data_IF_068839422333
#
_entry.id   IF_068839422333
#
_cell.length_a   1.000
_cell.length_b   1.000
_cell.length_c   1.000
_cell.angle_alpha   90.00
_cell.angle_beta   90.00
_cell.angle_gamma   90.00
#
_symmetry.space_group_name_H-M   'P 1'
#
loop_
_entity.id
_entity.type
_entity.pdbx_description
1 polymer ?
#
# COMPACT_ATOMS: atom_id res chain seq x y z
N UNK A 1 40.85 53.56 59.24
CA UNK A 1 41.92 54.02 58.49
C UNK A 1 43.06 52.77 59.17
N UNK A 2 43.60 52.77 57.91
CA UNK A 2 45.32 52.22 58.02
C UNK A 2 45.72 50.99 59.14
N UNK A 3 46.33 49.87 58.35
CA UNK A 3 46.57 48.73 57.26
C UNK A 3 47.78 48.30 58.24
N UNK A 4 47.91 46.37 57.61
CA UNK A 4 48.70 45.93 57.56
C UNK A 4 49.39 44.67 58.54
N UNK A 5 50.04 43.86 58.60
CA UNK A 5 50.46 42.91 57.29
C UNK A 5 50.85 41.50 58.30
N UNK A 6 50.49 39.92 57.80
CA UNK A 6 51.45 39.38 57.38
C UNK A 6 51.13 37.56 58.55
N UNK A 7 51.31 36.78 58.37
CA UNK A 7 51.44 35.60 57.17
C UNK A 7 50.93 34.19 57.27
N UNK A 8 50.68 33.72 55.94
CA UNK A 8 51.02 32.37 55.25
C UNK A 8 50.34 31.31 55.83
N UNK A 9 49.80 30.51 54.93
CA UNK A 9 50.12 29.07 53.77
C UNK A 9 49.35 28.52 53.09
N UNK A 10 48.88 28.53 52.01
CA UNK A 10 48.77 27.93 51.13
C UNK A 10 47.29 27.02 50.31
N UNK A 11 47.01 26.55 49.70
CA UNK A 11 46.80 26.94 48.33
C UNK A 11 45.91 27.17 47.41
N UNK A 12 45.29 27.08 46.31
CA UNK A 12 44.37 27.87 45.47
C UNK A 12 44.16 26.66 44.39
N UNK A 13 42.44 25.99 44.11
CA UNK A 13 41.84 25.61 43.04
C UNK A 13 40.42 25.80 43.27
N UNK A 14 39.61 26.84 42.47
CA UNK A 14 38.08 26.88 42.19
C UNK A 14 37.42 25.59 41.77
N UNK A 15 36.22 25.47 42.05
CA UNK A 15 35.67 25.14 41.72
C UNK A 15 35.16 25.06 40.31
N UNK A 16 35.05 23.23 39.47
CA UNK A 16 34.71 23.41 37.83
C UNK A 16 33.18 22.71 38.59
N UNK A 17 32.80 23.03 37.61
CA UNK A 17 31.13 22.41 37.18
C UNK A 17 31.15 21.39 36.25
N UNK A 18 31.16 20.03 36.41
CA UNK A 18 31.12 18.80 36.01
C UNK A 18 29.68 19.21 34.92
N UNK A 19 29.95 19.60 34.03
CA UNK A 19 28.69 19.26 32.86
C UNK A 19 29.75 18.17 32.41
N UNK A 20 28.66 16.75 32.62
CA UNK A 20 29.26 15.42 31.59
C UNK A 20 28.53 15.85 30.38
N UNK A 21 28.96 16.29 29.26
CA UNK A 21 28.83 16.70 27.96
C UNK A 21 28.61 15.48 27.60
N UNK A 22 27.81 14.64 27.09
CA UNK A 22 27.60 13.75 26.33
C UNK A 22 27.71 14.13 25.00
N UNK A 23 29.21 13.80 24.67
CA UNK A 23 29.91 14.14 23.55
C UNK A 23 29.19 12.72 22.49
N UNK A 24 28.43 13.54 21.51
CA UNK A 24 27.76 12.78 20.40
C UNK A 24 28.53 12.90 19.58
N UNK A 25 29.16 11.66 19.32
CA UNK A 25 30.33 11.43 18.20
C UNK A 25 29.49 11.68 16.48
N UNK A 26 29.28 12.67 16.28
CA UNK A 26 29.22 12.82 14.56
C UNK A 26 30.19 11.98 13.86
N UNK A 27 30.06 11.07 13.32
CA UNK A 27 30.48 10.29 12.35
C UNK A 27 30.14 10.72 11.07
N UNK A 28 31.00 11.75 10.70
CA UNK A 28 30.58 12.28 9.07
C UNK A 28 30.73 11.70 8.13
N UNK A 29 30.80 10.74 7.49
CA UNK A 29 30.86 10.37 6.46
C UNK A 29 30.41 10.77 4.75
N UNK A 30 31.36 11.83 4.63
CA UNK A 30 30.68 12.29 3.53
C UNK A 30 32.09 11.75 2.24
N UNK A 31 31.53 11.08 1.23
CA UNK A 31 31.69 10.97 -0.22
C UNK A 31 30.76 9.91 -1.16
N UNK A 32 29.96 10.21 -1.96
CA UNK A 32 29.93 9.61 -2.79
C UNK A 32 29.89 8.25 -3.63
N UNK A 33 28.87 7.86 -4.68
CA UNK A 33 28.97 6.50 -4.89
C UNK A 33 28.84 5.49 -4.65
N UNK A 34 27.58 4.94 -4.12
CA UNK A 34 26.95 3.91 -4.18
C UNK A 34 25.40 3.89 -4.74
N UNK A 35 25.61 4.41 -5.63
CA UNK A 35 24.65 4.59 -6.49
C UNK A 35 24.93 4.17 -8.01
N UNK A 36 24.95 2.66 -7.96
CA UNK A 36 25.43 1.63 -8.29
C UNK A 36 25.10 0.30 -7.89
N UNK A 37 24.39 -0.59 -8.34
CA UNK A 37 24.81 -2.09 -8.15
C UNK A 37 24.17 -2.52 -6.60
N UNK A 38 22.78 -2.56 -6.23
CA UNK A 38 22.10 -3.65 -5.49
C UNK A 38 20.67 -3.47 -6.28
N UNK A 39 20.55 -3.10 -7.52
CA UNK A 39 19.74 -3.87 -8.76
C UNK A 39 20.10 -5.45 -8.95
N UNK A 40 19.52 -6.15 -8.23
CA UNK A 40 19.32 -7.77 -8.72
C UNK A 40 18.89 -8.37 -6.92
N UNK A 41 17.38 -8.23 -7.05
CA UNK A 41 16.74 -9.44 -6.72
C UNK A 41 14.98 -9.38 -6.91
N UNK A 42 14.49 -8.35 -6.78
CA UNK A 42 13.10 -8.25 -7.51
C UNK A 42 13.51 -6.97 -8.94
N UNK A 43 13.20 -8.04 -9.69
CA UNK A 43 13.03 -7.77 -11.26
C UNK A 43 12.36 -6.50 -11.69
N UNK A 44 11.45 -5.63 -10.73
CA UNK A 44 10.11 -4.78 -10.73
C UNK A 44 11.17 -3.53 -10.35
N UNK A 45 10.84 -2.43 -11.58
CA UNK A 45 11.06 -0.87 -10.59
C UNK A 45 9.88 -0.18 -10.02
N UNK A 46 10.07 0.21 -8.88
CA UNK A 46 8.37 0.88 -8.32
C UNK A 46 8.78 2.29 -8.28
N UNK A 47 7.90 2.18 -9.25
CA UNK A 47 7.71 3.67 -10.63
C UNK A 47 6.12 4.30 -10.58
N UNK A 48 5.10 3.26 -9.69
CA UNK A 48 3.65 3.86 -10.06
C UNK A 48 2.61 3.39 -11.25
N UNK A 49 3.46 2.15 -12.45
CA UNK A 49 2.72 1.90 -13.50
C UNK A 49 2.71 0.36 -13.19
N UNK A 50 1.23 -0.54 -13.42
CA UNK A 50 1.21 -1.68 -13.43
C UNK A 50 2.01 -2.40 -14.52
N UNK A 51 3.26 -2.60 -14.74
CA UNK A 51 3.62 -3.29 -15.86
C UNK A 51 2.90 -4.92 -16.07
N UNK A 52 3.81 -5.49 -17.26
CA UNK A 52 2.91 -6.47 -18.31
C UNK A 52 3.22 -7.65 -16.92
N UNK A 53 3.87 -7.30 -15.75
CA UNK A 53 3.98 -9.10 -14.66
C UNK A 53 2.78 -9.03 -13.87
N UNK A 54 2.65 -7.88 -13.98
CA UNK A 54 1.14 -7.81 -12.86
C UNK A 54 0.04 -8.10 -13.23
N UNK A 55 -0.04 -8.82 -14.90
CA UNK A 55 -1.27 -9.22 -15.40
C UNK A 55 -2.44 -8.65 -15.19
N UNK A 56 -3.87 -8.67 -15.64
CA UNK A 56 -5.26 -8.22 -15.64
C UNK A 56 -5.80 -7.49 -14.12
N UNK A 57 -6.20 -6.83 -13.81
CA UNK A 57 -6.58 -6.38 -12.47
C UNK A 57 -7.37 -7.21 -11.95
N UNK A 58 -6.63 -7.00 -10.72
CA UNK A 58 -7.56 -8.38 -9.42
C UNK A 58 -9.10 -7.36 -9.26
N UNK A 59 -9.15 -6.53 -9.48
CA UNK A 59 -10.41 -6.02 -9.24
C UNK A 59 -10.32 -4.65 -10.52
N UNK A 60 -11.34 -3.82 -10.12
CA UNK A 60 -12.04 -2.69 -11.55
C UNK A 60 -13.20 -1.85 -10.48
N UNK A 61 -12.95 -0.43 -9.87
CA UNK A 61 -13.98 -0.37 -9.32
C UNK A 61 -15.24 0.46 -10.46
N UNK A 62 -16.35 0.18 -9.93
CA UNK A 62 -17.49 0.22 -10.45
C UNK A 62 -18.54 2.08 -9.98
N UNK A 63 -17.46 3.03 -9.38
CA UNK A 63 -18.09 4.05 -9.07
C UNK A 63 -17.69 5.59 -9.44
N UNK A 64 -18.17 6.37 -10.22
CA UNK A 64 -18.25 7.56 -10.48
C UNK A 64 -17.48 8.32 -9.08
N UNK A 65 -16.12 9.33 -9.08
CA UNK A 65 -15.10 9.78 -8.22
C UNK A 65 -16.35 11.40 -7.12
N UNK A 66 -16.42 10.82 -6.07
CA UNK A 66 -17.05 12.20 -5.50
C UNK A 66 -15.77 13.22 -4.75
N UNK A 67 -14.71 12.50 -5.21
CA UNK A 67 -13.34 13.28 -4.74
C UNK A 67 -12.93 13.99 -6.36
N UNK A 68 -13.44 14.10 -7.11
CA UNK A 68 -12.92 15.07 -8.20
C UNK A 68 -11.79 13.95 -9.45
N UNK A 69 -12.76 13.95 -10.37
CA UNK A 69 -11.85 13.45 -11.46
C UNK A 69 -10.91 13.95 -11.97
N UNK A 70 -9.47 13.71 -12.05
CA UNK A 70 -8.22 13.86 -12.27
C UNK A 70 -8.01 14.17 -13.82
N UNK A 71 -7.72 15.55 -14.35
CA UNK A 71 -7.55 15.41 -15.92
C UNK A 71 -6.11 16.53 -16.07
N UNK A 72 -5.27 16.57 -15.05
CA UNK A 72 -3.66 16.85 -15.33
C UNK A 72 -2.84 16.39 -15.84
N UNK A 73 -2.92 14.87 -16.11
CA UNK A 73 -1.65 13.98 -17.21
C UNK A 73 -0.25 14.31 -16.45
N UNK A 74 -0.31 14.79 -15.09
CA UNK A 74 0.94 15.11 -14.86
C UNK A 74 1.39 13.78 -13.79
N UNK A 75 2.97 13.45 -13.79
CA UNK A 75 3.30 12.55 -13.17
C UNK A 75 3.08 12.49 -11.28
N UNK A 76 3.12 13.67 -11.33
CA UNK A 76 3.57 14.47 -9.85
C UNK A 76 1.88 14.74 -9.43
N UNK A 77 1.54 16.23 -9.92
CA UNK A 77 -0.09 16.72 -9.50
C UNK A 77 -1.35 16.30 -10.10
N UNK A 78 -2.18 15.96 -9.01
CA UNK A 78 -3.46 15.56 -9.48
C UNK A 78 -4.47 16.68 -8.84
N UNK A 79 -5.75 16.90 -9.46
CA UNK A 79 -6.88 17.52 -8.99
C UNK A 79 -7.73 17.33 -8.64
N UNK A 80 -8.17 15.87 -8.37
CA UNK A 80 -8.49 14.75 -7.91
C UNK A 80 -8.03 13.61 -7.49
N UNK A 81 -8.81 12.69 -6.48
CA UNK A 81 -8.24 11.32 -6.06
C UNK A 81 -9.54 10.28 -6.71
N UNK A 82 -9.10 9.26 -7.46
CA UNK A 82 -10.28 7.98 -7.77
C UNK A 82 -8.88 7.10 -7.59
N UNK A 83 -9.61 6.15 -7.72
CA UNK A 83 -9.09 4.47 -7.57
C UNK A 83 -9.68 3.28 -8.17
N UNK A 84 -9.34 3.31 -9.66
CA UNK A 84 -9.61 2.93 -11.11
C UNK A 84 -9.64 1.19 -11.00
N UNK A 85 -8.52 0.99 -10.70
CA UNK A 85 -8.04 -0.82 -10.95
C UNK A 85 -7.00 -1.17 -9.46
N UNK A 86 -6.67 -2.30 -9.20
CA UNK A 86 -6.34 -3.10 -8.22
C UNK A 86 -5.43 -4.18 -9.08
N UNK A 87 -3.80 -4.01 -9.15
CA UNK A 87 -3.19 -5.07 -9.58
C UNK A 87 -2.54 -5.91 -8.48
N UNK A 88 -2.07 -6.81 -8.56
CA UNK A 88 -0.96 -7.48 -7.43
C UNK A 88 -0.88 -8.92 -7.64
N UNK A 89 0.83 -9.23 -7.41
CA UNK A 89 0.72 -10.93 -6.82
C UNK A 89 2.34 -10.82 -5.85
N UNK A 90 2.49 -12.02 -5.77
CA UNK A 90 3.57 -12.29 -4.88
C UNK A 90 4.64 -12.92 -5.23
N UNK A 91 5.92 -12.56 -5.53
CA UNK A 91 6.86 -13.12 -5.94
C UNK A 91 8.17 -13.11 -5.16
N UNK A 92 9.06 -13.75 -5.14
CA UNK A 92 10.15 -13.81 -4.69
C UNK A 92 10.24 -13.11 -3.44
N UNK A 93 8.89 -13.46 -2.56
CA UNK A 93 9.24 -13.29 -1.19
C UNK A 93 8.72 -11.39 -0.66
N UNK A 94 7.91 -11.31 -1.90
CA UNK A 94 7.26 -10.03 -1.81
C UNK A 94 5.97 -9.70 -2.04
N UNK A 95 5.56 -9.23 -1.87
CA UNK A 95 3.57 -8.51 -2.16
C UNK A 95 3.58 -7.49 -3.22
N UNK A 96 3.87 -7.36 -4.43
CA UNK A 96 3.38 -6.63 -5.13
C UNK A 96 2.26 -5.72 -5.20
N UNK A 97 1.73 -4.43 -5.05
CA UNK A 97 0.53 -3.98 -5.37
C UNK A 97 0.73 -2.77 -6.48
N UNK A 98 -0.25 -2.67 -7.32
CA UNK A 98 -0.65 -1.06 -7.71
C UNK A 98 -2.18 -0.74 -7.35
N UNK A 99 -1.92 0.34 -7.06
CA UNK A 99 -3.65 0.75 -7.19
C UNK A 99 -3.86 1.97 -7.50
N UNK A 100 -4.18 1.59 -9.16
CA UNK A 100 -4.42 2.51 -9.95
C UNK A 100 -5.32 3.66 -10.12
N UNK A 101 -5.05 4.57 -10.68
CA UNK A 101 -5.92 6.01 -10.59
C UNK A 101 -4.94 7.43 -9.99
N UNK A 102 -5.64 8.12 -9.05
CA UNK A 102 -4.78 9.01 -8.94
C UNK A 102 -4.78 9.71 -7.26
N UNK A 103 -4.61 10.20 -7.03
CA UNK A 103 -3.71 10.74 -5.54
C UNK A 103 -4.60 12.27 -5.76
N UNK A 104 -5.35 12.90 -5.62
CA UNK A 104 -5.43 14.72 -5.54
C UNK A 104 -4.15 15.19 -4.36
N UNK A 105 -3.33 16.07 -5.29
CA UNK A 105 -2.25 16.72 -4.39
C UNK A 105 -2.74 17.67 -3.10
N UNK A 106 -3.46 17.10 -2.15
CA UNK A 106 -4.03 17.79 -1.48
C UNK A 106 -3.93 17.35 0.11
N UNK A 107 -3.06 16.20 0.23
CA UNK A 107 -2.99 15.41 1.69
C UNK A 107 -3.75 14.23 1.78
N UNK A 108 -5.27 14.35 0.70
CA UNK A 108 -5.65 12.90 0.76
C UNK A 108 -4.88 11.40 1.50
N UNK A 109 -5.55 10.84 1.63
CA UNK A 109 -5.35 9.73 1.96
C UNK A 109 -5.72 8.22 1.05
N UNK A 110 -4.83 7.92 0.36
CA UNK A 110 -4.72 6.33 0.30
C UNK A 110 -4.56 5.28 1.17
N UNK A 111 -5.73 4.67 1.97
CA UNK A 111 -6.24 3.70 2.90
C UNK A 111 -5.48 2.49 2.17
N UNK A 112 -4.71 1.66 3.06
CA UNK A 112 -4.66 0.15 2.24
C UNK A 112 -4.82 -0.66 3.59
N UNK A 113 -5.58 -0.99 4.00
CA UNK A 113 -5.69 -2.50 4.81
C UNK A 113 -5.53 -3.89 4.22
N UNK A 114 -4.53 -4.98 5.24
CA UNK A 114 -4.03 -6.00 4.77
C UNK A 114 -4.59 -7.12 5.72
N UNK A 115 -5.00 -8.08 4.95
CA UNK A 115 -5.47 -9.18 5.95
C UNK A 115 -4.41 -10.34 5.40
N UNK A 116 -2.89 -10.78 5.73
CA UNK A 116 -2.06 -11.15 5.83
C UNK A 116 -2.30 -12.56 6.75
N UNK A 117 -2.28 -12.51 7.80
CA UNK A 117 -2.21 -13.46 9.14
C UNK A 117 -3.63 -14.28 9.46
N UNK A 118 -3.93 -15.45 8.74
CA UNK A 118 -4.92 -15.99 9.10
C UNK A 118 -5.51 -16.38 10.63
N UNK A 119 -6.77 -15.80 10.98
CA UNK A 119 -6.43 -15.41 12.20
C UNK A 119 -6.44 -14.58 13.39
N UNK A 120 -5.62 -13.68 12.76
CA UNK A 120 -5.43 -12.83 13.01
C UNK A 120 -6.31 -11.26 13.33
N UNK A 121 -5.35 -10.06 13.08
CA UNK A 121 -6.05 -8.79 12.72
C UNK A 121 -7.47 -8.50 13.83
N UNK A 122 -7.68 -7.03 13.13
CA UNK A 122 -8.98 -6.37 13.73
C UNK A 122 -10.18 -6.39 12.59
N UNK A 123 -11.46 -6.80 12.97
CA UNK A 123 -12.55 -6.58 12.60
C UNK A 123 -13.24 -6.34 13.83
N UNK A 124 -14.07 -5.05 14.21
CA UNK A 124 -13.88 -4.02 13.61
C UNK A 124 -13.04 -3.45 13.93
N UNK A 125 -11.95 -2.49 13.59
CA UNK A 125 -11.30 -1.40 14.13
C UNK A 125 -10.83 -1.07 15.43
N UNK A 126 -10.08 -1.25 15.96
CA UNK A 126 -10.15 -1.06 17.79
C UNK A 126 -9.69 0.62 18.13
N UNK A 127 -9.74 1.32 18.86
CA UNK A 127 -9.85 2.20 19.36
C UNK A 127 -8.21 2.45 19.89
N UNK A 128 -7.53 1.59 19.90
CA UNK A 128 -6.37 1.44 21.33
C UNK A 128 -5.37 1.01 19.92
N UNK A 129 -5.30 1.27 19.17
CA UNK A 129 -3.95 1.20 17.88
C UNK A 129 -3.00 2.46 18.03
N UNK A 130 -2.18 1.71 17.34
CA UNK A 130 -0.08 2.69 17.79
C UNK A 130 -0.72 4.36 17.44
N UNK A 131 -0.29 5.21 17.84
CA UNK A 131 0.02 6.59 17.71
C UNK A 131 0.32 7.38 16.29
N UNK A 132 0.30 6.09 15.32
CA UNK A 132 1.19 6.65 14.38
C UNK A 132 0.60 7.73 13.49
N UNK A 133 0.78 8.67 12.69
CA UNK A 133 0.36 9.42 11.31
C UNK A 133 -0.98 10.18 12.06
N UNK A 134 -0.42 11.06 13.69
CA UNK A 134 -1.43 11.36 14.20
C UNK A 134 -3.14 10.85 15.03
N UNK A 135 -2.36 9.63 15.00
CA UNK A 135 -3.50 8.83 15.34
C UNK A 135 -4.39 7.93 14.52
N UNK A 136 -4.36 8.22 13.01
CA UNK A 136 -5.26 7.95 12.14
C UNK A 136 -5.74 6.50 12.57
N UNK A 137 -5.55 5.18 12.75
CA UNK A 137 -5.86 4.24 13.36
C UNK A 137 -7.29 4.38 14.12
N UNK A 138 -6.98 5.12 15.09
CA UNK A 138 -7.60 5.34 16.55
C UNK A 138 -8.73 6.42 16.03
N UNK A 139 -8.35 7.35 15.09
CA UNK A 139 -9.78 8.07 14.07
C UNK A 139 -10.53 7.02 13.44
N UNK A 140 -10.11 6.28 13.18
CA UNK A 140 -11.30 5.07 11.87
C UNK A 140 -11.51 3.66 13.06
N UNK A 141 -11.30 3.88 14.17
CA UNK A 141 -11.24 3.01 14.97
C UNK A 141 -12.23 3.35 16.02
N UNK A 142 -12.92 2.01 16.99
CA UNK A 142 -13.53 2.39 17.85
C UNK A 142 -13.54 3.21 19.08
N UNK A 143 -14.71 3.96 19.35
CA UNK A 143 -14.46 5.37 20.73
C UNK A 143 -15.00 5.08 21.83
N UNK A 144 -15.11 5.29 22.77
CA UNK A 144 -15.66 5.57 23.80
C UNK A 144 -15.62 6.58 24.29
N UNK A 145 -16.43 7.64 24.23
CA UNK A 145 -16.74 8.93 24.79
C UNK A 145 -16.31 8.57 26.23
N UNK A 146 -15.64 9.83 27.03
CA UNK A 146 -15.18 9.02 28.62
C UNK A 146 -15.92 10.10 29.40
N UNK A 147 -16.50 11.39 28.59
CA UNK A 147 -17.68 11.95 29.69
C UNK A 147 -19.25 11.46 29.62
N UNK A 148 -19.86 10.43 28.24
CA UNK A 148 -20.74 9.53 28.57
C UNK A 148 -20.85 8.54 28.42
N UNK A 149 -19.58 7.78 28.46
CA UNK A 149 -19.56 5.89 28.26
C UNK A 149 -20.34 5.44 26.67
N UNK A 150 -20.53 6.60 26.05
CA UNK A 150 -21.20 6.14 24.68
C UNK A 150 -20.25 5.10 23.64
N UNK A 151 -20.55 3.81 23.12
CA UNK A 151 -19.43 2.98 22.97
C UNK A 151 -20.32 3.60 21.21
N UNK A 152 -19.26 4.75 20.29
CA UNK A 152 -18.94 4.63 18.64
C UNK A 152 -18.68 3.10 18.17
N UNK A 153 -18.89 2.77 17.01
CA UNK A 153 -17.95 1.67 16.35
C UNK A 153 -16.54 2.26 15.64
N UNK A 154 -16.54 1.00 15.02
CA UNK A 154 -14.97 1.08 14.04
C UNK A 154 -15.18 1.05 12.88
N UNK A 155 -14.65 1.35 12.14
CA UNK A 155 -14.67 0.70 10.58
C UNK A 155 -14.26 -0.55 10.68
N UNK A 156 -16.05 -1.15 10.22
CA UNK A 156 -16.12 -2.14 9.91
C UNK A 156 -15.62 -3.15 8.35
N UNK A 157 -14.92 -4.23 8.48
CA UNK A 157 -14.85 -4.88 7.11
C UNK A 157 -16.30 -5.45 6.85
N UNK A 158 -15.95 -5.98 5.50
CA UNK A 158 -16.74 -7.45 4.83
C UNK A 158 -16.24 -8.64 5.69
N UNK A 159 -17.74 -9.37 5.91
CA UNK A 159 -17.07 -10.63 6.45
C UNK A 159 -16.08 -11.53 6.02
N UNK A 160 -15.24 -11.89 6.81
CA UNK A 160 -14.06 -12.96 5.78
C UNK A 160 -12.69 -11.63 5.93
N UNK A 161 -12.85 -10.68 6.51
CA UNK A 161 -11.66 -9.83 6.07
C UNK A 161 -11.17 -9.34 7.32
N UNK A 162 -10.17 -9.65 8.21
CA UNK A 162 -9.65 -9.29 9.27
C UNK A 162 -8.41 -8.45 9.48
N UNK A 163 -8.21 -7.19 9.21
CA UNK A 163 -7.23 -6.08 8.96
C UNK A 163 -6.26 -6.51 9.99
N UNK A 164 -4.82 -6.97 9.34
CA UNK A 164 -3.78 -7.22 10.91
C UNK A 164 -2.43 -5.89 10.28
N UNK A 165 -2.35 -5.35 9.19
CA UNK A 165 -1.56 -4.36 8.88
C UNK A 165 -2.56 -3.25 7.65
N UNK A 166 -1.77 -2.14 8.09
CA UNK A 166 -2.51 -0.86 7.42
C UNK A 166 -0.94 0.36 7.00
N UNK A 167 -1.65 0.43 5.63
CA UNK A 167 -0.63 1.27 5.07
C UNK A 167 -1.60 3.09 4.52
N UNK A 168 -1.09 3.59 4.99
CA UNK A 168 -1.23 4.80 4.28
C UNK A 168 -0.65 5.40 3.64
N UNK A 169 -1.04 6.18 2.32
CA UNK A 169 -0.03 7.26 1.30
C UNK A 169 -0.75 8.55 1.33
N UNK A 170 0.07 9.28 0.90
CA UNK A 170 -0.46 10.62 0.49
C UNK A 170 0.80 11.45 0.20
N UNK A 171 0.12 12.14 -0.68
CA UNK A 171 1.45 13.27 -1.68
C UNK A 171 0.33 15.17 -1.78
N UNK A 172 1.30 15.48 -1.59
CA UNK A 172 0.95 17.14 -1.99
C UNK A 172 2.23 18.45 -2.23
N UNK A 173 1.68 19.36 -1.91
CA UNK A 173 2.39 20.65 -2.06
C UNK A 173 3.57 20.04 -1.43
N UNK A 174 4.96 20.69 -1.10
CA UNK A 174 5.64 19.89 -0.52
C UNK A 174 6.47 21.52 0.46
N UNK A 175 6.91 21.57 1.22
CA UNK A 175 7.23 22.77 1.74
C UNK A 175 7.85 24.37 0.75
N UNK A 176 7.54 25.49 0.86
CA UNK A 176 7.93 26.54 -0.15
C UNK A 176 9.62 26.81 -0.17
N UNK A 177 9.99 27.14 -1.07
CA UNK A 177 11.52 26.89 -1.28
C UNK A 177 12.13 28.07 -0.06
N UNK A 178 12.70 28.10 0.22
CA UNK A 178 13.29 29.63 0.92
C UNK A 178 13.67 30.58 0.47
N UNK A 179 13.84 30.37 -1.27
CA UNK A 179 14.29 31.18 -2.03
C UNK A 179 13.30 31.80 -2.87
N UNK A 180 11.88 31.65 -2.65
CA UNK A 180 10.45 31.75 -3.37
C UNK A 180 10.82 30.73 -4.58
N UNK A 181 9.86 30.31 -4.97
CA UNK A 181 9.55 29.45 -5.63
C UNK A 181 8.55 28.72 -5.58
N UNK A 182 7.37 27.46 -6.75
CA UNK A 182 6.47 26.94 -6.11
C UNK A 182 7.03 26.06 -5.15
N UNK A 183 6.15 25.30 -4.46
CA UNK A 183 6.67 23.63 -3.71
C UNK A 183 6.76 22.79 -4.84
N UNK A 184 7.59 21.81 -4.43
CA UNK A 184 7.79 20.83 -5.09
C UNK A 184 6.44 19.60 -4.48
N UNK A 185 6.74 18.65 -5.20
CA UNK A 185 5.40 17.55 -4.49
C UNK A 185 6.07 16.64 -3.99
N UNK A 186 5.74 16.35 -2.58
CA UNK A 186 6.01 15.59 -1.38
C UNK A 186 5.10 14.38 -1.70
N UNK A 187 6.15 13.10 -1.31
CA UNK A 187 4.80 11.68 -0.89
C UNK A 187 5.35 11.70 0.87
N UNK A 188 4.50 10.80 1.38
CA UNK A 188 4.46 10.52 2.16
C UNK A 188 3.87 9.30 2.79
N UNK A 189 4.01 8.20 3.07
CA UNK A 189 3.83 6.32 3.52
C UNK A 189 3.92 6.20 5.09
N UNK A 190 3.14 5.73 5.53
CA UNK A 190 2.96 5.19 6.87
C UNK A 190 2.52 3.69 6.90
N UNK A 191 2.91 3.20 7.96
CA UNK A 191 2.44 1.91 8.49
C UNK A 191 2.24 1.45 9.74
N UNK A 192 1.34 0.33 10.15
CA UNK A 192 1.23 -0.42 11.51
C UNK A 192 0.94 -1.73 11.46
N UNK A 193 0.90 -2.27 12.03
CA UNK A 193 0.42 -3.30 12.54
C UNK A 193 -0.75 -3.02 13.22
N UNK A 194 -1.67 -3.78 12.99
CA UNK A 194 -2.99 -4.39 13.48
C UNK A 194 -2.96 -5.42 14.83
N UNK A 195 -2.73 -5.23 15.83
CA UNK A 195 -2.70 -6.35 16.61
C UNK A 195 -4.35 -6.88 17.06
N UNK A 196 -4.64 -8.64 16.93
CA UNK A 196 -5.91 -9.04 17.25
C UNK A 196 -6.43 -8.00 18.64
N UNK A 197 -5.84 -7.38 19.71
CA UNK A 197 -5.87 -7.29 20.80
C UNK A 197 -6.12 -5.59 20.60
N UNK A 198 -5.29 -4.95 20.04
CA UNK A 198 -4.82 -3.72 19.93
C UNK A 198 -3.53 -3.87 20.89
N UNK A 199 -3.24 -2.60 20.83
CA UNK A 199 -1.93 -1.85 21.63
C UNK A 199 -0.94 -1.24 20.78
N UNK A 200 -0.11 -0.55 21.99
CA UNK A 200 0.78 0.75 21.70
C UNK A 200 2.43 -0.29 21.40
N UNK A 201 2.32 -1.88 21.21
CA UNK A 201 3.38 -2.67 21.13
C UNK A 201 3.06 -2.71 19.34
N UNK A 202 2.64 -2.22 18.75
CA UNK A 202 2.32 -2.94 16.94
C UNK A 202 3.47 -2.33 16.88
N UNK A 203 4.41 -2.91 15.63
CA UNK A 203 5.07 -2.04 14.70
C UNK A 203 4.62 -0.96 13.91
N UNK A 204 5.23 -0.21 13.82
CA UNK A 204 4.74 0.88 13.03
C UNK A 204 6.22 1.38 12.22
N UNK A 205 6.11 2.47 11.46
CA UNK A 205 6.80 3.72 11.19
C UNK A 205 6.26 4.08 9.75
N UNK A 206 7.38 5.28 9.44
CA UNK A 206 7.34 5.88 8.25
C UNK A 206 8.24 6.35 7.28
N UNK A 207 8.06 7.05 5.95
CA UNK A 207 8.51 7.01 5.12
C UNK A 207 8.18 8.31 4.54
N UNK A 208 9.53 9.49 4.20
CA UNK A 208 9.01 10.86 3.51
C UNK A 208 10.02 11.72 4.30
N UNK A 209 10.07 13.09 3.04
CA UNK A 209 9.03 13.26 2.07
C UNK A 209 9.99 12.46 0.79
N UNK A 210 9.12 11.86 -0.35
CA UNK A 210 9.70 11.47 -1.53
C UNK A 210 9.56 12.56 -2.40
N UNK A 211 8.75 12.04 -3.53
CA UNK A 211 8.04 12.25 -5.02
C UNK A 211 7.43 11.36 -5.79
N UNK A 212 7.63 11.97 -7.07
CA UNK A 212 6.40 11.09 -7.90
C UNK A 212 7.37 10.16 -9.02
N UNK A 213 7.28 9.08 -9.25
CA UNK A 213 7.81 8.47 -10.58
C UNK A 213 8.86 7.23 -9.34
N UNK A 214 10.09 6.40 -10.21
CA UNK A 214 10.99 5.56 -9.31
C UNK A 214 12.13 6.78 -8.92
N UNK A 215 12.15 7.90 -9.37
CA UNK A 215 13.50 8.48 -8.67
C UNK A 215 12.68 9.49 -7.37
N UNK A 216 11.41 9.23 -7.03
CA UNK A 216 10.26 10.05 -5.90
C UNK A 216 10.08 8.51 -4.94
N UNK A 217 10.87 7.40 -5.48
CA UNK A 217 10.36 6.16 -4.45
C UNK A 217 10.32 6.68 -2.71
N UNK A 218 9.32 6.12 -2.08
CA UNK A 218 10.06 6.15 -0.72
C UNK A 218 10.50 4.66 0.02
N UNK A 219 11.35 4.87 0.90
CA UNK A 219 11.64 3.35 1.13
C UNK A 219 11.72 3.52 2.71
N UNK A 220 10.87 2.59 3.43
CA UNK A 220 10.52 2.35 4.83
C UNK A 220 11.95 1.85 5.26
N UNK A 221 12.25 1.63 7.09
CA UNK A 221 13.26 0.92 7.58
C UNK A 221 12.72 -0.68 7.81
N UNK A 222 11.53 -1.28 7.20
CA UNK A 222 11.37 -2.35 6.99
C UNK A 222 11.08 -3.13 5.93
N UNK A 223 11.17 -2.35 5.12
CA UNK A 223 11.85 -2.71 3.49
C UNK A 223 10.79 -2.41 2.63
N UNK A 224 9.38 -1.81 2.95
CA UNK A 224 8.45 -1.53 2.10
C UNK A 224 8.75 -0.68 1.16
N UNK A 225 8.80 -0.58 -0.05
CA UNK A 225 8.64 0.57 -1.08
C UNK A 225 7.78 0.98 -1.68
N UNK A 226 7.80 2.29 -1.84
CA UNK A 226 6.42 2.89 -2.70
C UNK A 226 6.70 4.35 -3.76
N UNK A 227 5.95 4.38 -4.88
CA UNK A 227 6.07 5.36 -5.78
C UNK A 227 4.87 5.53 -6.24
N UNK A 228 4.45 6.64 -7.02
CA UNK A 228 3.38 7.06 -7.62
C UNK A 228 3.56 7.72 -9.08
N UNK A 229 2.61 7.35 -9.87
CA UNK A 229 2.27 8.25 -11.42
C UNK A 229 0.93 8.34 -11.15
N UNK A 230 0.96 10.05 -10.85
CA UNK A 230 -0.61 10.78 -11.03
C UNK A 230 -0.86 10.96 -12.30
N UNK A 231 -0.01 10.39 -13.46
CA UNK A 231 -0.47 10.74 -14.67
C UNK A 231 -1.56 10.77 -15.57
N UNK A 232 -2.33 9.13 -14.84
CA UNK A 232 -3.83 9.02 -15.22
C UNK A 232 -5.05 10.26 -15.65
N UNK A 233 -5.64 10.38 -16.85
CA UNK A 233 -6.10 10.66 -17.61
C UNK A 233 -8.04 9.89 -18.07
N UNK A 234 -7.91 8.78 -17.55
CA UNK A 234 -8.90 7.87 -17.76
C UNK A 234 -9.74 7.37 -16.61
N UNK A 235 -10.17 6.45 -16.66
CA UNK A 235 -10.72 5.78 -15.96
C UNK A 235 -12.12 6.51 -15.08
N UNK A 236 -12.73 6.62 -14.00
CA UNK A 236 -14.08 7.06 -14.10
C UNK A 236 -14.20 8.72 -14.26
N UNK A 237 -15.40 9.21 -14.23
CA UNK A 237 -15.86 10.76 -13.99
C UNK A 237 -16.13 11.51 -12.61
N UNK A 238 -16.18 12.52 -12.35
CA UNK A 238 -16.64 12.94 -11.38
C UNK A 238 -18.16 13.05 -10.93
N UNK A 239 -18.49 12.21 -9.83
CA UNK A 239 -20.24 12.75 -9.39
C UNK A 239 -20.40 10.89 -8.74
N UNK A 240 -21.35 10.97 -8.13
CA UNK A 240 -22.26 9.52 -7.82
C UNK A 240 -23.06 8.73 -8.61
N UNK A 241 -22.70 7.70 -8.37
CA UNK A 241 -23.27 7.04 -9.68
C UNK A 241 -22.33 5.50 -10.37
N UNK A 242 -23.15 4.89 -10.96
CA UNK A 242 -21.99 3.74 -11.30
C UNK A 242 -20.97 3.92 -12.65
N UNK A 243 -20.37 3.33 -12.59
CA UNK A 243 -19.12 3.91 -13.44
C UNK A 243 -17.93 2.53 -13.97
N UNK A 244 -17.15 2.85 -14.38
CA UNK A 244 -16.15 1.41 -14.96
C UNK A 244 -14.80 2.42 -14.61
N UNK A 245 -13.81 1.86 -13.66
CA UNK A 245 -12.61 2.01 -14.11
C UNK A 245 -11.89 1.90 -14.24
N UNK A 246 -11.69 0.85 -15.57
CA UNK A 246 -11.11 -0.15 -16.47
C UNK A 246 -9.78 0.39 -17.14
N UNK A 247 -8.75 -0.13 -17.49
CA UNK A 247 -8.12 1.00 -18.27
C UNK A 247 -6.72 1.56 -17.67
N UNK A 248 -6.85 1.51 -16.62
CA UNK A 248 -6.18 2.60 -15.34
C UNK A 248 -4.62 1.25 -15.29
N UNK A 249 -3.05 2.21 -15.64
CA UNK A 249 -2.04 1.22 -15.24
C UNK A 249 -1.74 2.27 -14.66
N UNK A 250 -1.32 3.03 -14.28
CA UNK A 250 -0.80 4.21 -13.30
C UNK A 250 -1.08 4.74 -12.30
N UNK A 251 -0.84 4.66 -10.96
CA UNK A 251 -1.09 5.22 -9.19
C UNK A 251 -0.48 5.29 -8.53
N UNK A 252 -0.54 4.12 -7.85
CA UNK A 252 0.59 3.95 -6.20
C UNK A 252 0.83 2.34 -6.50
N UNK A 253 2.05 2.95 -6.37
CA UNK A 253 3.05 1.41 -6.45
C UNK A 253 3.24 1.28 -5.07
N UNK A 254 3.31 -0.03 -4.73
CA UNK A 254 4.14 -0.76 -3.37
C UNK A 254 4.33 -2.02 -3.53
N UNK A 255 5.36 -2.42 -2.68
CA UNK A 255 6.45 -3.30 -2.99
C UNK A 255 6.67 -3.58 -1.14
N UNK A 256 6.04 -4.75 -0.62
CA UNK A 256 6.15 -5.18 0.44
C UNK A 256 6.46 -6.60 0.78
N UNK A 257 7.51 -6.29 1.35
CA UNK A 257 8.47 -7.75 2.18
C UNK A 257 7.52 -8.69 3.02
N UNK A 258 7.04 -10.65 2.68
CA UNK A 258 6.22 -11.06 3.28
C UNK A 258 6.35 -11.15 4.94
N UNK A 259 8.21 -10.59 4.76
CA UNK A 259 8.75 -10.67 6.43
C UNK A 259 7.99 -9.69 7.28
N UNK A 260 7.94 -8.26 6.47
CA UNK A 260 7.30 -6.99 7.14
C UNK A 260 5.82 -7.09 7.57
N UNK A 261 4.75 -8.66 6.98
CA UNK A 261 3.84 -8.94 7.21
C UNK A 261 3.63 -9.95 8.20
N UNK A 262 4.59 -10.15 8.28
CA UNK A 262 5.15 -11.87 9.21
C UNK A 262 4.13 -12.77 8.24
N UNK A 263 3.89 -12.65 7.63
CA UNK A 263 2.91 -13.92 6.11
C UNK A 263 4.04 -15.25 6.14
N UNK A 264 3.09 -16.09 5.94
CA UNK A 264 3.77 -17.20 5.55
C UNK A 264 3.01 -17.25 3.83
N UNK A 265 4.23 -17.59 3.23
CA UNK A 265 4.02 -17.99 1.76
C UNK A 265 3.90 -18.65 1.24
N UNK A 266 2.56 -19.29 0.56
CA UNK A 266 1.79 -19.91 -0.18
C UNK A 266 -0.31 -19.46 0.68
N UNK A 267 -0.14 -19.03 1.54
CA UNK A 267 -1.50 -18.24 1.76
C UNK A 267 -1.75 -16.92 1.27
N UNK A 268 -2.93 -17.32 0.64
CA UNK A 268 -3.79 -15.75 0.36
C UNK A 268 -3.34 -14.71 0.96
N UNK A 269 -3.33 -13.53 0.51
CA UNK A 269 -3.62 -12.01 1.14
C UNK A 269 -5.01 -11.48 0.68
N UNK A 270 -5.88 -10.31 1.54
CA UNK A 270 -7.06 -9.75 1.31
C UNK A 270 -6.51 -8.49 1.32
N UNK A 271 -6.69 -7.81 0.23
CA UNK A 271 -6.42 -6.06 0.57
C UNK A 271 -7.70 -5.43 0.24
N UNK A 272 -7.97 -4.41 1.54
CA UNK A 272 -8.95 -3.30 1.30
C UNK A 272 -8.68 -2.17 0.92
N UNK A 273 -8.93 -1.54 -0.07
CA UNK A 273 -8.06 0.10 -0.20
C UNK A 273 -8.68 1.24 -0.99
N UNK A 274 -8.83 2.68 -0.33
CA UNK A 274 -9.67 3.71 -0.30
C UNK A 274 -9.36 4.94 0.04
N UNK A 275 -10.02 5.99 -0.67
CA UNK A 275 -9.42 7.13 -0.49
C UNK A 275 -10.41 7.76 0.78
N UNK A 276 -9.82 8.05 1.74
CA UNK A 276 -10.08 8.97 2.71
C UNK A 276 -9.44 10.22 2.75
N UNK A 277 -10.15 11.40 3.75
CA UNK A 277 -9.90 12.71 3.59
C UNK A 277 -8.35 12.72 4.71
N UNK A 278 -8.27 14.15 4.61
CA UNK A 278 -6.66 13.58 5.09
C UNK A 278 -6.18 13.66 6.53
N UNK A 279 -7.53 13.95 7.17
CA UNK A 279 -7.44 14.02 8.78
C UNK A 279 -7.84 12.23 8.98
N UNK A 280 -8.32 11.63 7.91
CA UNK A 280 -8.78 10.21 8.38
C UNK A 280 -9.63 10.03 8.72
N UNK A 281 -10.58 11.27 8.24
CA UNK A 281 -11.91 11.67 8.94
C UNK A 281 -12.91 11.49 7.82
N UNK A 282 -12.95 11.19 6.91
CA UNK A 282 -13.76 11.05 5.60
C UNK A 282 -13.52 10.19 4.35
N UNK A 283 -14.28 8.83 4.44
CA UNK A 283 -13.93 7.88 3.57
C UNK A 283 -15.32 8.21 2.13
N UNK A 284 -14.57 8.67 1.05
CA UNK A 284 -15.03 9.14 -0.29
C UNK A 284 -15.66 7.30 -0.75
N UNK A 285 -16.43 7.77 -1.85
CA UNK A 285 -16.97 7.16 -2.54
C UNK A 285 -16.19 5.95 -3.34
N UNK A 286 -14.31 6.37 -3.09
CA UNK A 286 -12.91 5.51 -4.33
C UNK A 286 -12.86 4.48 -3.42
N UNK A 287 -13.59 3.45 -3.19
CA UNK A 287 -13.47 1.93 -2.31
C UNK A 287 -13.18 1.06 -3.48
N UNK A 288 -11.68 0.31 -3.57
CA UNK A 288 -11.55 -0.71 -4.46
C UNK A 288 -12.89 -1.99 -3.72
N UNK A 289 -13.38 -2.86 -5.04
CA UNK A 289 -14.06 -3.72 -4.42
C UNK A 289 -15.82 -3.10 -5.52
N UNK A 290 -15.66 -1.51 -5.41
CA UNK A 290 -16.80 -0.97 -6.12
C UNK A 290 -17.62 -0.82 -4.47
N UNK A 291 -18.62 0.25 -4.85
CA UNK A 291 -19.99 0.69 -4.00
C UNK A 291 -21.24 0.57 -4.67
N UNK A 292 -21.25 0.37 -6.01
CA UNK A 292 -22.66 -0.01 -6.86
C UNK A 292 -22.57 1.93 -6.94
N UNK A 293 -21.98 2.39 -7.28
CA UNK A 293 -22.29 4.25 -7.77
C UNK A 293 -22.46 4.99 -6.55
N UNK A 294 -22.41 4.62 -5.16
CA UNK A 294 -23.02 5.39 -4.17
C UNK A 294 -22.03 6.32 -4.02
N UNK A 295 -22.36 7.40 -2.98
CA UNK A 295 -22.05 8.56 -2.58
C UNK A 295 -20.94 8.63 -1.50
N UNK A 296 -19.98 9.34 -1.02
CA UNK A 296 -19.25 9.47 -0.09
C UNK A 296 -19.77 8.74 1.07
N UNK A 297 -19.13 8.16 1.59
CA UNK A 297 -19.23 7.71 2.80
C UNK A 297 -19.21 8.26 4.35
N UNK A 298 -18.69 8.96 4.22
CA UNK A 298 -18.18 10.18 5.24
C UNK A 298 -17.26 9.58 6.79
N UNK A 299 -17.79 9.95 7.43
CA UNK A 299 -16.42 9.47 9.01
C UNK A 299 -16.33 8.07 8.98
N UNK A 300 -15.45 7.45 8.98
CA UNK A 300 -14.81 5.87 8.40
C UNK A 300 -15.17 5.19 9.60
N UNK A 301 -15.56 5.44 10.95
CA UNK A 301 -16.09 4.96 12.25
C UNK A 301 -17.35 4.58 12.43
N UNK A 302 -18.58 4.94 11.15
CA UNK A 302 -19.55 4.49 11.37
C UNK A 302 -19.78 3.97 9.64
N UNK A 303 -18.68 3.79 9.07
CA UNK A 303 -18.72 2.83 7.59
C UNK A 303 -18.98 0.92 8.16
N UNK A 304 -19.79 0.92 7.89
CA UNK A 304 -19.75 -0.86 7.63
C UNK A 304 -19.70 -1.37 6.37
N UNK A 305 -18.85 -1.74 5.61
CA UNK A 305 -18.52 -2.31 4.43
C UNK A 305 -19.58 -3.48 4.54
N UNK A 306 -19.77 -4.30 5.32
CA UNK A 306 -21.05 -5.26 5.33
C UNK A 306 -22.62 -5.60 5.19
N UNK A 307 -22.72 -3.92 5.17
CA UNK A 307 -24.24 -3.16 4.92
C UNK A 307 -24.16 -3.08 3.50
N UNK A 308 -23.01 -2.70 2.44
CA UNK A 308 -22.83 -3.13 1.59
C UNK A 308 -22.49 -4.24 0.57
N UNK A 309 -23.44 -4.09 -1.06
CA UNK A 309 -23.57 -5.33 -1.42
C UNK A 309 -21.86 -5.45 -2.05
N UNK A 310 -21.48 -6.60 -1.97
CA UNK A 310 -20.50 -7.24 -2.17
C UNK A 310 -19.03 -6.82 -1.70
N UNK A 311 -18.22 -7.48 -2.10
CA UNK A 311 -16.81 -7.19 -0.85
C UNK A 311 -15.95 -6.10 -1.19
N UNK A 312 -15.69 -5.25 -0.42
CA UNK A 312 -14.56 -4.01 -0.83
C UNK A 312 -13.37 -4.41 -0.35
N UNK A 313 -12.95 -5.70 -0.22
CA UNK A 313 -11.59 -6.29 -0.40
C UNK A 313 -11.34 -7.24 -1.91
N UNK A 314 -9.94 -7.28 -1.91
CA UNK A 314 -9.88 -8.55 -2.92
C UNK A 314 -8.71 -9.37 -2.67
N UNK A 315 -8.65 -10.28 -3.33
CA UNK A 315 -7.35 -11.03 -3.19
C UNK A 315 -6.65 -10.64 -3.79
N UNK A 316 -5.24 -11.12 -3.38
CA UNK A 316 -3.76 -11.45 -4.25
C UNK A 316 -3.45 -13.32 -3.91
N UNK A 317 -3.60 -13.81 -4.67
CA UNK A 317 -3.22 -15.47 -4.64
C UNK A 317 -2.15 -15.35 -3.76
N UNK A 318 -1.90 -16.07 -2.64
CA UNK A 318 -0.75 -16.18 -1.78
C UNK A 318 0.43 -16.71 -2.59
N UNK A 319 0.69 -16.62 -3.65
CA UNK A 319 1.92 -17.37 -4.37
C UNK A 319 1.81 -18.97 -3.70
N UNK A 320 1.22 -19.49 -3.64
CA UNK A 320 0.70 -21.18 -3.77
C UNK A 320 0.80 -21.95 -4.90
N UNK A 321 -0.26 -20.64 -6.31
CA UNK A 321 0.07 -21.04 -7.44
C UNK A 321 -0.46 -19.47 -8.15
N UNK A 322 -0.01 -18.51 -7.61
CA UNK A 322 -0.59 -17.44 -7.80
C UNK A 322 0.34 -16.33 -9.45
N UNK A 323 1.68 -16.70 -9.61
CA UNK A 323 2.68 -16.72 -11.26
C UNK A 323 1.99 -17.99 -11.60
N UNK A 324 0.85 -18.47 -11.85
CA UNK A 324 -0.22 -19.59 -12.51
C UNK A 324 0.94 -20.00 -13.98
N UNK A 325 1.75 -21.28 -13.51
CA UNK A 325 2.77 -21.22 -15.25
C UNK A 325 1.01 -21.58 -16.08
N UNK A 326 1.57 -21.03 -16.67
CA UNK A 326 0.16 -20.51 -17.77
C UNK A 326 -0.08 -22.37 -18.08
N UNK A 327 0.61 -22.95 -18.06
CA UNK A 327 0.34 -24.79 -18.39
C UNK A 327 -0.26 -25.38 -16.93
N UNK A 328 -0.67 -24.53 -15.86
CA UNK A 328 -0.92 -25.48 -14.75
C UNK A 328 -2.66 -25.17 -15.29
N UNK A 329 -3.06 -26.56 -15.59
CA UNK A 329 -4.61 -25.69 -15.67
C UNK A 329 -5.49 -26.71 -14.35
N UNK A 330 -4.88 -27.40 -13.39
CA UNK A 330 -5.81 -27.44 -12.57
C UNK A 330 -5.72 -27.32 -11.01
N UNK A 331 -4.54 -26.37 -11.33
CA UNK A 331 -3.99 -25.75 -9.96
C UNK A 331 -3.85 -26.19 -9.04
N UNK A 332 -2.95 -27.37 -9.36
CA UNK A 332 -2.06 -28.42 -8.79
C UNK A 332 -0.67 -27.78 -8.21
N UNK A 333 -0.11 -26.43 -8.76
CA UNK A 333 1.45 -26.61 -8.48
C UNK A 333 2.47 -27.25 -9.24
N UNK A 334 2.20 -27.97 -10.51
CA UNK A 334 2.65 -28.93 -11.48
C UNK A 334 1.85 -28.59 -13.20
N UNK A 335 2.74 -28.27 -13.50
CA UNK A 335 2.37 -28.57 -15.09
C UNK A 335 2.81 -30.02 -15.80
N UNK A 336 1.75 -30.81 -16.05
CA UNK A 336 1.76 -32.44 -15.98
C UNK A 336 0.66 -32.86 -17.13
N UNK A 337 0.77 -34.24 -16.37
CA UNK A 337 -0.13 -34.76 -17.87
C UNK A 337 -1.39 -35.00 -17.29
N UNK A 338 -1.83 -34.33 -16.01
CA UNK A 338 -3.70 -34.19 -15.78
C UNK A 338 -3.44 -32.29 -16.84
N UNK A 339 -2.73 -31.09 -16.43
CA UNK A 339 -3.13 -30.25 -17.32
C UNK A 339 -3.03 -30.45 -18.89
N UNK A 340 -1.99 -31.23 -19.16
CA UNK A 340 -2.13 -31.94 -20.61
C UNK A 340 -3.37 -32.64 -21.04
N UNK A 341 -3.56 -33.20 -19.90
CA UNK A 341 -5.21 -33.46 -20.26
C UNK A 341 -6.43 -32.91 -20.87
N UNK A 342 -6.42 -31.69 -19.61
CA UNK A 342 -7.33 -30.94 -19.38
C UNK A 342 -6.87 -30.22 -20.86
N UNK A 343 -6.06 -29.82 -21.28
CA UNK A 343 -5.44 -29.32 -22.84
C UNK A 343 -6.34 -30.01 -23.93
N UNK A 344 -5.92 -31.10 -23.91
CA UNK A 344 -6.50 -32.09 -24.94
C UNK A 344 -7.88 -32.07 -24.38
N UNK A 345 -8.87 -31.99 -23.79
CA UNK A 345 -10.17 -31.77 -23.55
C UNK A 345 -11.15 -30.71 -24.20
N UNK A 346 -10.18 -29.84 -24.24
CA UNK A 346 -10.71 -28.42 -24.85
C UNK A 346 -10.37 -28.12 -25.96
N UNK A 347 -9.74 -29.16 -26.58
CA UNK A 347 -9.29 -28.85 -28.14
C UNK A 347 -10.05 -27.93 -29.52
N UNK A 348 -10.02 -27.51 -30.08
CA UNK A 348 -10.68 -26.54 -30.84
C UNK A 348 -10.96 -24.90 -30.35
N UNK A 349 -11.94 -24.42 -30.83
CA UNK A 349 -12.61 -23.38 -30.59
C UNK A 349 -13.08 -22.70 -28.54
N UNK A 350 -11.97 -22.31 -28.02
CA UNK A 350 -12.07 -21.89 -26.72
C UNK A 350 -12.05 -20.28 -26.71
N UNK A 351 -13.07 -19.18 -26.69
CA UNK A 351 -12.66 -18.37 -26.51
C UNK A 351 -12.83 -17.54 -25.32
N UNK A 352 -12.50 -18.18 -24.04
CA UNK A 352 -12.52 -17.77 -22.71
C UNK A 352 -12.73 -18.97 -21.95
N UNK A 353 -11.44 -19.65 -22.13
CA UNK A 353 -11.27 -21.40 -21.36
C UNK A 353 -9.40 -20.87 -21.27
N UNK A 354 -9.41 -21.43 -19.99
CA UNK A 354 -8.01 -21.84 -19.64
C UNK A 354 -6.47 -21.88 -20.25
N UNK A 355 -7.32 -23.12 -21.00
CA UNK A 355 -6.69 -24.19 -22.16
C UNK A 355 -6.06 -23.31 -23.16
N UNK A 356 -6.96 -22.45 -23.64
CA UNK A 356 -6.35 -21.60 -24.61
C UNK A 356 -5.07 -20.23 -24.17
N UNK A 357 -3.93 -21.19 -24.24
CA UNK A 357 -2.79 -20.06 -23.66
C UNK A 357 -1.90 -19.23 -24.08
N UNK A 358 -2.02 -18.41 -25.72
CA UNK A 358 -2.07 -18.01 -26.93
C UNK A 358 -3.15 -16.79 -26.63
N UNK A 359 -4.28 -16.77 -26.25
CA UNK A 359 -5.51 -16.07 -26.22
C UNK A 359 -6.20 -16.05 -28.29
N UNK A 360 -5.33 -16.73 -28.77
CA UNK A 360 -6.29 -16.48 -29.99
C UNK A 360 -7.40 -17.20 -30.39
N UNK A 361 -8.57 -17.79 -29.39
CA UNK A 361 -9.90 -18.47 -29.72
C UNK A 361 -9.86 -19.70 -29.67
N UNK A 362 -8.74 -20.63 -30.56
CA UNK A 362 -8.50 -21.92 -30.50
C UNK A 362 -7.61 -22.69 -30.03
N UNK A 363 -7.70 -23.83 -29.11
CA UNK A 363 -6.97 -24.52 -28.13
C UNK A 363 -6.63 -25.68 -29.65
N UNK A 364 -5.14 -25.09 -29.82
CA UNK A 364 -4.62 -26.35 -31.04
C UNK A 364 -2.89 -26.93 -30.84
N UNK A 365 -2.41 -27.03 -31.69
CA UNK A 365 -0.91 -26.99 -31.56
C UNK A 365 -0.29 -26.07 -30.77
N UNK A 366 -0.50 -24.78 -31.05
CA UNK A 366 0.64 -23.60 -30.12
C UNK A 366 0.18 -23.97 -28.93
N UNK A 367 -0.56 -23.70 -28.31
CA UNK A 367 -0.95 -24.30 -27.14
C UNK A 367 -0.31 -25.43 -26.60
N UNK A 368 -0.43 -26.35 -27.28
CA UNK A 368 0.60 -27.26 -26.75
C UNK A 368 2.12 -27.17 -26.54
N UNK A 369 2.54 -26.39 -27.23
CA UNK A 369 4.26 -25.78 -27.88
C UNK A 369 4.30 -24.86 -26.37
N UNK A 370 3.32 -24.07 -26.09
CA UNK A 370 3.21 -23.42 -25.04
C UNK A 370 3.49 -24.68 -23.28
N UNK A 371 2.45 -25.15 -23.08
CA UNK A 371 2.88 -26.32 -22.37
C UNK A 371 3.67 -26.90 -22.22
N UNK A 372 4.23 -27.29 -23.20
CA UNK A 372 5.04 -28.22 -23.30
C UNK A 372 6.79 -27.28 -22.62
N UNK A 373 6.64 -25.65 -22.83
CA UNK A 373 7.76 -25.05 -22.48
C UNK A 373 7.76 -24.72 -20.91
N UNK A 374 6.89 -25.56 -20.70
CA UNK A 374 7.19 -25.36 -18.65
C UNK A 374 6.73 -26.43 -18.03
N UNK A 375 6.74 -27.19 -18.58
CA UNK A 375 6.89 -28.47 -17.94
C UNK A 375 7.30 -28.98 -16.81
N UNK A 376 6.84 -29.26 -15.53
CA UNK A 376 7.23 -29.62 -14.51
C UNK A 376 6.73 -28.49 -13.04
N UNK A 377 7.36 -28.65 -11.90
CA UNK A 377 7.13 -28.15 -10.90
C UNK A 377 6.65 -26.16 -11.49
N UNK A 378 5.76 -25.90 -10.87
CA UNK A 378 4.65 -24.65 -10.74
C UNK A 378 5.64 -23.63 -9.67
N UNK A 379 6.16 -23.11 -9.50
CA UNK A 379 6.97 -22.63 -8.63
C UNK A 379 6.20 -20.99 -7.48
#
# INVERSE_FOLDING_TARGET
>A
MRIRLESQVEPHVPFGQEQTQMRHAILAFSSITAASILASAHGQTCDGFADAVYGEPLVVQDTSTGFGNADLGAIDFANGSEVDAAFGYIADGVLHLVIAGNLESNYNKLEIFIDAIPDEGQNPILGNNSGIDFGALNTMGRFEDPDTGEVQPGLTFDTGFTADHWISFTGGPGAPPKKGGEPGYDTYLNYSQLLTGGGDTATSGFAGPGGAGADGALFTENGIIAAIDNSNVLGVVGGDGVDDGGGVFTGIEIHIPLEALGHTAGDPILVSAFINGSGHDFISNQVLGGLGGSANLGFPRFVNFEDIDGDQFFLVDGGGSGGGCFGDLNDDGQVDGADFGSLLASWGPCPSCPADLNDDGVVDGADVGLMLSVWGPCP
#
